data_IF_094232159134
#
_entry.id   IF_094232159134
#
_cell.length_a   1.000
_cell.length_b   1.000
_cell.length_c   1.000
_cell.angle_alpha   90.00
_cell.angle_beta   90.00
_cell.angle_gamma   90.00
#
_symmetry.space_group_name_H-M   'P 1'
#
loop_
_entity.id
_entity.type
_entity.pdbx_description
1 polymer ?
#
# COMPACT_ATOMS: atom_id res chain seq x y z
N UNK A 1 19.65 -11.17 12.54
CA UNK A 1 20.22 -11.84 11.62
C UNK A 1 20.26 -10.64 11.02
N UNK A 2 21.21 -10.38 10.38
CA UNK A 2 21.59 -9.10 9.20
C UNK A 2 21.10 -9.03 8.16
N UNK A 3 19.62 -8.69 7.69
CA UNK A 3 19.71 -8.89 6.06
C UNK A 3 20.13 -7.90 5.62
N UNK A 4 21.16 -8.38 4.65
CA UNK A 4 21.47 -8.08 3.49
C UNK A 4 20.24 -7.22 2.69
N UNK A 5 20.71 -5.68 2.41
CA UNK A 5 19.89 -5.28 1.22
C UNK A 5 20.60 -5.82 -0.45
N UNK A 6 19.13 -7.18 -1.27
CA UNK A 6 19.90 -7.32 -2.21
C UNK A 6 18.94 -6.31 -3.42
N UNK A 7 19.74 -4.65 -3.46
CA UNK A 7 19.52 -4.21 -4.86
C UNK A 7 19.43 -4.99 -6.10
N UNK A 8 20.12 -5.72 -6.39
CA UNK A 8 20.69 -6.70 -7.94
C UNK A 8 19.07 -6.82 -8.90
N UNK A 9 18.15 -7.59 -8.20
CA UNK A 9 16.94 -7.30 -8.55
C UNK A 9 16.38 -6.11 -9.14
N UNK A 10 15.98 -5.07 -7.56
CA UNK A 10 15.48 -3.97 -8.40
C UNK A 10 16.67 -2.95 -9.51
N UNK A 11 18.07 -3.18 -9.82
CA UNK A 11 19.15 -2.77 -10.80
C UNK A 11 17.75 -3.54 -11.84
N UNK A 12 18.19 -5.08 -12.03
CA UNK A 12 17.93 -5.46 -13.12
C UNK A 12 16.47 -5.40 -13.61
N UNK A 13 15.93 -5.25 -13.09
CA UNK A 13 14.58 -4.62 -13.47
C UNK A 13 13.93 -3.28 -14.18
N UNK A 14 15.01 -2.09 -12.81
CA UNK A 14 14.84 -1.10 -13.53
C UNK A 14 15.32 -1.04 -15.42
N UNK A 15 16.71 -1.64 -15.45
CA UNK A 15 17.02 -2.10 -16.66
C UNK A 15 16.12 -2.68 -17.87
N UNK A 16 15.68 -3.77 -17.24
CA UNK A 16 15.07 -4.72 -18.40
C UNK A 16 13.48 -3.97 -18.05
N UNK A 17 12.59 -3.59 -17.61
CA UNK A 17 11.53 -3.29 -17.77
C UNK A 17 11.17 -1.91 -17.19
N UNK A 18 12.56 -1.25 -16.89
CA UNK A 18 12.15 0.15 -16.71
C UNK A 18 11.21 0.48 -15.06
N UNK A 19 11.11 -0.58 -14.59
CA UNK A 19 10.26 -1.02 -13.07
C UNK A 19 10.80 -0.59 -12.17
N UNK A 20 10.43 0.15 -11.01
CA UNK A 20 10.97 0.04 -10.10
C UNK A 20 10.58 -0.58 -8.99
N UNK A 21 10.96 -1.82 -8.43
CA UNK A 21 10.53 -2.35 -7.75
C UNK A 21 10.98 -3.03 -6.51
N UNK A 22 10.54 -2.77 -5.34
CA UNK A 22 11.09 -3.37 -3.75
C UNK A 22 10.47 -4.49 -3.20
N UNK A 23 9.62 -4.79 -3.24
CA UNK A 23 8.48 -5.38 -2.61
C UNK A 23 8.91 -6.75 -2.34
N UNK A 24 9.79 -7.23 -2.87
CA UNK A 24 10.49 -8.86 -2.88
C UNK A 24 11.35 -8.38 -1.70
N UNK A 25 11.80 -7.56 -1.09
CA UNK A 25 12.91 -7.19 -0.17
C UNK A 25 12.27 -7.61 0.94
N UNK A 26 11.17 -7.25 1.35
CA UNK A 26 9.61 -7.86 2.18
C UNK A 26 9.28 -9.35 2.33
N UNK A 27 9.59 -10.15 1.00
CA UNK A 27 9.03 -11.75 0.90
C UNK A 27 9.61 -12.22 2.49
N UNK A 28 11.02 -12.49 2.63
CA UNK A 28 11.20 -13.54 3.05
C UNK A 28 11.13 -13.28 4.59
N UNK A 29 11.75 -11.47 5.37
CA UNK A 29 11.32 -11.28 6.57
C UNK A 29 10.06 -11.21 6.85
N UNK A 30 8.82 -11.38 5.78
CA UNK A 30 6.93 -11.51 6.30
C UNK A 30 6.71 -12.84 6.53
N UNK A 31 7.78 -13.82 6.29
CA UNK A 31 7.47 -15.40 6.48
C UNK A 31 8.06 -15.43 7.87
N UNK A 32 8.95 -14.54 8.20
CA UNK A 32 8.87 -14.86 9.77
C UNK A 32 8.43 -13.95 10.58
N UNK A 33 7.20 -12.81 10.49
CA UNK A 33 6.76 -11.96 11.04
C UNK A 33 6.04 -12.56 12.48
N UNK A 34 6.01 -12.62 13.46
CA UNK A 34 5.09 -12.71 14.77
C UNK A 34 4.69 -11.86 15.57
N UNK A 35 4.33 -12.09 16.91
CA UNK A 35 3.37 -11.55 17.42
C UNK A 35 4.23 -9.83 18.20
N UNK A 36 5.41 -10.60 18.39
CA UNK A 36 6.48 -9.31 19.00
C UNK A 36 6.47 -8.45 17.71
N UNK A 37 6.44 -8.46 16.71
CA UNK A 37 7.10 -7.33 15.53
C UNK A 37 6.05 -7.04 14.76
N UNK A 38 4.35 -7.46 15.06
CA UNK A 38 3.14 -7.05 14.28
C UNK A 38 2.87 -5.87 15.18
N UNK A 39 2.25 -5.01 14.51
CA UNK A 39 1.15 -3.97 15.23
C UNK A 39 -0.35 -4.29 15.59
N UNK A 40 -0.24 -4.19 16.72
CA UNK A 40 -1.91 -4.88 17.40
C UNK A 40 -3.00 -3.62 17.09
N UNK A 41 -3.07 -3.45 15.69
CA UNK A 41 -4.06 -2.95 15.59
C UNK A 41 -5.60 -2.99 15.92
N UNK A 42 -6.07 -4.18 16.23
CA UNK A 42 -7.26 -4.43 17.08
C UNK A 42 -7.18 -3.75 18.49
N UNK A 43 -5.91 -3.26 18.84
CA UNK A 43 -6.33 -2.07 20.29
C UNK A 43 -6.69 -0.45 19.73
N UNK A 44 -6.42 -0.33 18.50
CA UNK A 44 -6.82 1.26 18.09
C UNK A 44 -8.07 1.32 18.42
N UNK A 45 -8.55 2.89 19.20
CA UNK A 45 -9.19 3.04 19.90
C UNK A 45 -10.27 4.29 18.86
N UNK A 46 -10.45 4.31 17.39
CA UNK A 46 -10.99 5.18 16.37
C UNK A 46 -11.16 3.65 15.40
N UNK A 47 -12.11 5.03 14.49
CA UNK A 47 -12.26 4.38 13.14
C UNK A 47 -10.88 4.65 11.94
N UNK A 48 -11.39 3.32 11.15
CA UNK A 48 -9.86 3.09 10.55
C UNK A 48 -9.71 2.97 9.14
N UNK A 49 -9.24 3.68 8.02
CA UNK A 49 -9.48 3.81 6.75
C UNK A 49 -8.49 3.47 5.98
N UNK A 50 -8.01 2.44 5.45
CA UNK A 50 -7.25 1.59 4.68
C UNK A 50 -7.11 1.81 2.89
N UNK A 51 -5.86 2.16 2.29
CA UNK A 51 -5.81 2.84 1.27
C UNK A 51 -4.87 2.81 0.53
N UNK A 52 -4.55 1.72 -0.28
CA UNK A 52 -3.85 1.05 -1.00
C UNK A 52 -3.55 0.70 -2.83
N UNK A 53 -2.81 1.33 -3.23
CA UNK A 53 -2.87 0.13 -4.40
C UNK A 53 -2.79 -1.07 -4.57
N UNK A 54 -3.45 -2.05 -5.45
CA UNK A 54 -3.56 -3.75 -5.68
C UNK A 54 -2.04 -3.86 -5.98
N UNK A 55 -1.56 -3.17 -6.99
CA UNK A 55 -0.43 -3.98 -7.08
C UNK A 55 0.97 -2.70 -6.62
N UNK A 56 1.17 -2.48 -5.38
CA UNK A 56 1.99 -1.94 -4.83
C UNK A 56 3.50 -2.63 -5.21
N UNK A 57 3.87 -2.13 -5.59
CA UNK A 57 5.84 -2.99 -6.19
C UNK A 57 6.95 -2.10 -5.07
N UNK A 58 6.25 -1.52 -3.87
CA UNK A 58 7.07 -0.77 -3.14
C UNK A 58 7.14 -1.90 -2.15
N UNK A 59 6.58 -1.85 -1.33
CA UNK A 59 5.83 -3.28 -0.12
C UNK A 59 4.58 -3.63 -0.42
N UNK A 60 4.28 -5.13 0.09
CA UNK A 60 2.98 -6.17 -0.21
C UNK A 60 2.31 -5.80 0.66
N UNK A 61 1.36 -3.96 0.34
CA UNK A 61 0.60 -3.36 0.94
C UNK A 61 -1.00 -4.13 0.74
N UNK A 62 -1.00 -4.31 -0.29
CA UNK A 62 -2.43 -5.48 0.13
C UNK A 62 -2.72 -6.50 1.12
N UNK A 63 -1.33 -7.55 1.09
CA UNK A 63 -1.31 -8.68 2.04
C UNK A 63 -0.93 -7.99 3.53
N UNK A 64 -0.28 -7.03 3.60
CA UNK A 64 -0.27 -6.16 5.16
C UNK A 64 -2.05 -5.73 5.20
N UNK A 65 -2.33 -4.66 4.59
CA UNK A 65 -3.88 -4.31 4.52
C UNK A 65 -5.07 -5.73 4.98
N UNK A 66 -5.10 -6.38 4.08
CA UNK A 66 -5.79 -7.90 4.41
C UNK A 66 -5.46 -8.39 5.82
N UNK A 67 -4.28 -8.67 6.20
CA UNK A 67 -3.49 -8.85 6.88
C UNK A 67 -4.25 -8.66 8.60
N UNK A 68 -4.54 -7.09 8.48
CA UNK A 68 -4.84 -5.98 9.38
C UNK A 68 -6.24 -6.52 9.66
N UNK A 69 -6.84 -6.39 8.44
CA UNK A 69 -8.33 -6.60 8.33
C UNK A 69 -9.01 -7.61 9.19
N UNK A 70 -8.04 -9.04 8.66
CA UNK A 70 -8.30 -9.84 9.56
C UNK A 70 -8.52 -10.16 10.88
N UNK A 71 -7.08 -9.59 11.17
CA UNK A 71 -6.87 -9.42 12.74
C UNK A 71 -7.99 -8.66 13.78
N UNK A 72 -8.63 -6.96 12.70
CA UNK A 72 -9.59 -7.18 13.54
C UNK A 72 -11.01 -7.27 13.02
N UNK A 73 -10.95 -8.25 12.06
CA UNK A 73 -12.01 -9.15 12.45
C UNK A 73 -12.43 -10.09 13.52
N UNK A 74 -11.47 -10.27 13.95
CA UNK A 74 -10.92 -11.96 15.10
C UNK A 74 -10.97 -11.09 15.99
N UNK A 75 -10.68 -9.86 15.96
CA UNK A 75 -10.69 -9.75 17.79
C UNK A 75 -12.22 -8.92 18.07
N UNK A 76 -13.41 -8.46 16.78
CA UNK A 76 -14.38 -7.95 17.13
C UNK A 76 -14.37 -6.44 17.29
N UNK A 77 -13.68 -5.79 16.35
CA UNK A 77 -13.67 -4.42 16.34
C UNK A 77 -14.44 -3.41 16.82
N UNK A 78 -14.28 -2.85 17.14
CA UNK A 78 -15.40 -1.96 17.81
C UNK A 78 -15.88 -0.56 16.69
N UNK A 79 -15.14 -0.48 16.07
CA UNK A 79 -15.14 0.82 15.10
C UNK A 79 -14.84 0.53 13.77
N UNK A 80 -15.46 1.78 13.29
CA UNK A 80 -15.56 1.54 11.80
C UNK A 80 -14.27 1.24 11.03
N UNK A 81 -14.15 0.23 10.18
CA UNK A 81 -13.22 -0.63 8.90
C UNK A 81 -13.38 -0.11 7.45
N UNK A 82 -13.55 0.70 6.91
CA UNK A 82 -13.24 0.57 5.65
C UNK A 82 -11.91 0.61 4.94
N UNK A 83 -11.94 -0.02 3.60
CA UNK A 83 -10.83 -0.39 2.85
C UNK A 83 -11.11 0.11 1.14
N UNK A 84 -9.91 0.79 0.81
CA UNK A 84 -10.09 1.41 -1.08
C UNK A 84 -8.64 0.95 -1.38
N UNK A 85 -9.26 -0.09 -2.06
CA UNK A 85 -8.24 -0.90 -3.28
C UNK A 85 -7.73 -0.06 -4.38
N UNK A 86 -7.16 0.26 -5.14
CA UNK A 86 -7.01 1.16 -6.23
C UNK A 86 -6.07 0.08 -7.14
N UNK A 87 -6.90 -0.39 -7.98
CA UNK A 87 -6.01 -1.24 -9.26
C UNK A 87 -5.25 -0.64 -10.18
N UNK A 88 -5.11 0.90 -10.69
CA UNK A 88 -4.56 1.56 -11.19
C UNK A 88 -4.07 2.56 -11.06
N UNK A 89 -3.20 2.08 -9.98
CA UNK A 89 -2.31 3.18 -9.12
C UNK A 89 -0.66 2.68 -8.80
N UNK A 90 -0.13 3.41 -8.84
CA UNK A 90 1.46 3.14 -8.04
C UNK A 90 1.56 3.36 -6.37
N UNK A 91 2.84 3.33 -6.08
CA UNK A 91 2.86 3.31 -4.49
C UNK A 91 2.19 4.92 -3.79
N UNK A 92 2.76 5.48 -4.89
CA UNK A 92 2.22 7.24 -4.33
C UNK A 92 0.85 7.23 -5.00
N UNK A 93 -0.01 7.36 -3.36
CA UNK A 93 -1.57 8.10 -3.80
C UNK A 93 -1.95 8.96 -3.08
N UNK A 94 -1.06 10.10 -3.48
CA UNK A 94 -1.70 11.46 -3.34
C UNK A 94 -1.71 12.09 -4.48
N UNK A 95 -2.84 13.46 -4.03
CA UNK A 95 -3.77 14.06 -5.22
C UNK A 95 -2.35 15.27 -6.27
N UNK A 96 -1.56 14.61 -6.51
CA UNK A 96 -0.38 15.33 -7.21
C UNK A 96 -0.10 14.67 -8.19
N UNK A 97 0.32 15.03 -9.63
CA UNK A 97 1.21 14.75 -10.75
C UNK A 97 2.48 15.07 -10.92
N UNK A 98 3.46 15.09 -10.19
CA UNK A 98 4.92 15.05 -10.72
C UNK A 98 5.12 13.84 -11.77
N UNK A 99 6.38 14.63 -12.52
CA UNK A 99 6.61 13.81 -13.36
C UNK A 99 7.75 12.65 -13.51
N UNK A 100 7.69 12.48 -11.95
CA UNK A 100 8.74 11.66 -11.53
C UNK A 100 7.56 10.21 -10.77
N UNK A 101 6.77 10.43 -10.80
CA UNK A 101 5.86 9.15 -10.62
C UNK A 101 6.29 8.35 -12.29
N UNK A 102 6.29 8.95 -13.01
CA UNK A 102 6.71 7.88 -14.03
C UNK A 102 8.13 7.04 -14.17
N UNK A 103 8.54 6.87 -12.44
CA UNK A 103 9.51 6.01 -12.36
C UNK A 103 8.53 4.25 -12.12
N UNK A 104 7.44 4.54 -11.75
CA UNK A 104 6.65 3.36 -11.88
C UNK A 104 5.83 3.18 -13.45
N UNK A 105 6.32 1.37 -14.05
CA UNK A 105 5.44 1.45 -15.07
C UNK A 105 4.16 1.40 -15.49
N UNK A 106 3.52 1.32 -14.42
CA UNK A 106 2.01 1.91 -14.56
C UNK A 106 1.25 3.60 -14.84
N UNK A 107 2.22 4.04 -13.76
CA UNK A 107 2.10 5.89 -14.36
C UNK A 107 2.73 5.68 -15.41
N UNK A 108 3.48 5.59 -16.61
CA UNK A 108 3.32 5.29 -17.57
C UNK A 108 2.41 4.72 -18.53
N UNK A 109 1.76 3.87 -18.21
CA UNK A 109 1.17 2.88 -19.28
C UNK A 109 -0.54 3.45 -18.96
N UNK A 110 -0.83 4.07 -18.02
CA UNK A 110 -1.75 4.25 -17.45
C UNK A 110 -1.94 5.73 -16.89
N UNK A 111 -1.30 6.71 -17.61
CA UNK A 111 -1.24 7.83 -16.66
C UNK A 111 -2.37 8.23 -16.07
N UNK A 112 -3.68 8.76 -16.72
CA UNK A 112 -4.77 9.64 -16.48
C UNK A 112 -5.70 8.60 -15.63
N UNK A 113 -5.66 6.89 -15.38
CA UNK A 113 -6.22 5.77 -14.67
C UNK A 113 -5.64 6.10 -13.67
N UNK A 114 -4.19 6.34 -13.12
CA UNK A 114 -3.76 6.79 -12.28
C UNK A 114 -4.04 8.15 -11.23
N UNK A 115 -4.00 9.05 -12.29
CA UNK A 115 -4.32 10.28 -11.93
C UNK A 115 -5.56 10.51 -10.96
N UNK A 116 -6.89 9.98 -11.78
CA UNK A 116 -7.99 9.60 -11.35
C UNK A 116 -8.16 8.97 -9.94
N UNK A 117 -7.57 7.47 -10.39
CA UNK A 117 -7.37 7.09 -8.78
C UNK A 117 -6.82 8.10 -7.69
N UNK A 118 -5.57 8.83 -7.93
CA UNK A 118 -5.15 9.75 -6.57
C UNK A 118 -6.32 10.76 -6.38
N UNK A 119 -7.01 11.45 -7.55
CA UNK A 119 -7.75 12.26 -7.04
C UNK A 119 -9.11 11.83 -6.39
N UNK A 120 -9.70 10.34 -6.43
CA UNK A 120 -10.52 9.77 -6.29
C UNK A 120 -10.41 9.25 -4.92
N UNK A 121 -8.89 8.86 -4.26
CA UNK A 121 -8.49 8.55 -2.83
C UNK A 121 -8.61 9.83 -1.82
N UNK A 122 -8.06 10.91 -2.71
CA UNK A 122 -8.37 12.24 -2.25
C UNK A 122 -9.65 12.84 -1.62
N UNK A 123 -10.68 12.67 -2.33
CA UNK A 123 -11.89 12.58 -2.24
C UNK A 123 -13.14 12.27 -1.27
N UNK A 124 -12.37 10.83 -1.58
CA UNK A 124 -13.08 9.68 -0.75
C UNK A 124 -12.49 9.75 0.96
N UNK A 125 -11.47 10.40 1.13
CA UNK A 125 -10.40 10.41 2.23
C UNK A 125 -11.02 11.36 3.14
N UNK A 126 -11.53 12.76 2.48
CA UNK A 126 -11.76 14.24 2.78
C UNK A 126 -13.34 13.54 3.50
N UNK A 127 -14.21 12.75 2.69
CA UNK A 127 -15.34 12.27 2.46
C UNK A 127 -15.59 11.78 3.97
N UNK A 128 -14.46 10.51 4.29
CA UNK A 128 -14.71 9.80 5.20
C UNK A 128 -14.21 10.54 6.30
N UNK A 129 -13.52 11.43 6.20
CA UNK A 129 -12.55 12.11 7.88
C UNK A 129 -13.69 13.33 7.94
N UNK A 130 -14.75 13.51 7.14
CA UNK A 130 -16.05 14.49 7.47
C UNK A 130 -17.27 13.54 7.76
N UNK A 131 -17.51 12.29 7.97
CA UNK A 131 -18.63 11.11 7.99
C UNK A 131 -18.21 10.73 9.42
N UNK A 132 -16.88 10.39 9.95
CA UNK A 132 -16.27 9.94 11.23
C UNK A 132 -16.86 10.88 12.09
N UNK A 133 -17.30 10.79 12.58
CA UNK A 133 -17.60 11.69 14.53
C UNK A 133 -17.09 10.90 15.35
#
# INVERSE_FOLDING_TARGET
MTAHLKYGPAIRNLILHQQFELSYIYEEPLKHFDEDTAIHVENIQGNILFIYAKEDLMWPSKEAVAYMVNRLEKHRFAFRVDVLEYEKASHILVPLNPSKLKMFKIERQYPEDCRRSREDAFHKTIKWISEVK
#
